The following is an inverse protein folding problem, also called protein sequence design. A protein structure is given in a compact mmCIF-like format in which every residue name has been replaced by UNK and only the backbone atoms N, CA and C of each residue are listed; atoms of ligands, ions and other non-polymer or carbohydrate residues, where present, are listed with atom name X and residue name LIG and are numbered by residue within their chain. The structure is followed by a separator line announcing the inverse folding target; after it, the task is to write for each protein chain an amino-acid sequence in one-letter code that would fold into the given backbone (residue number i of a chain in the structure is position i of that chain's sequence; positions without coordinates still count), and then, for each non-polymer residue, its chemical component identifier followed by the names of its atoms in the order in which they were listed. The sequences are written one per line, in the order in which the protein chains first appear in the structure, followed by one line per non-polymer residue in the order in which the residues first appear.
data_IF_802385339167
#
_entry.id   IF_802385339167
#
_cell.length_a   1.000
_cell.length_b   1.000
_cell.length_c   1.000
_cell.angle_alpha   90.00
_cell.angle_beta   90.00
_cell.angle_gamma   90.00
#
_symmetry.space_group_name_H-M   'P 1'
#
loop_
_entity.id
_entity.type
_entity.pdbx_description
1 polymer ?
#
# COMPACT_ATOMS: atom_id res chain seq x y z
N UNK A 1 16.93 0.47 13.54
CA UNK A 1 16.93 -0.27 12.46
C UNK A 1 17.43 -0.02 10.89
N UNK A 2 18.25 1.34 11.08
CA UNK A 2 19.19 1.94 9.83
C UNK A 2 20.56 1.38 9.70
N UNK A 3 21.19 0.63 10.72
CA UNK A 3 22.71 0.35 10.57
C UNK A 3 22.52 -1.23 9.71
N UNK A 4 21.54 -1.31 8.53
CA UNK A 4 21.27 -2.47 7.98
C UNK A 4 22.08 -2.10 6.72
N UNK A 5 21.56 -0.58 6.36
CA UNK A 5 22.22 -0.34 5.41
C UNK A 5 23.79 0.24 4.97
N UNK A 6 24.58 -0.15 5.82
CA UNK A 6 25.91 -0.21 6.17
C UNK A 6 26.84 -1.63 5.24
N UNK A 7 25.79 -2.74 4.87
CA UNK A 7 26.25 -3.73 4.30
C UNK A 7 26.25 -3.93 2.98
N UNK A 8 25.78 -3.07 1.94
CA UNK A 8 25.79 -3.31 1.11
C UNK A 8 27.10 -2.46 0.50
N UNK A 9 28.57 -3.51 0.23
CA UNK A 9 29.71 -3.10 -0.69
C UNK A 9 29.85 -1.53 -0.55
N UNK A 10 30.91 -1.35 0.62
CA UNK A 10 31.48 0.26 0.17
C UNK A 10 32.49 0.65 -0.56
N UNK A 11 31.50 1.77 -1.36
CA UNK A 11 32.27 1.81 -2.61
C UNK A 11 34.21 2.00 -1.97
N UNK A 12 34.88 1.77 -3.22
CA UNK A 12 36.26 1.67 -2.85
C UNK A 12 36.85 3.03 -2.80
N UNK A 13 36.36 4.20 -3.35
CA UNK A 13 36.65 4.83 -4.11
C UNK A 13 35.65 6.48 -2.97
N UNK A 14 36.79 7.48 -2.58
CA UNK A 14 36.75 8.08 -1.60
C UNK A 14 35.10 8.95 -1.82
N UNK A 15 35.28 9.55 -3.25
CA UNK A 15 34.00 10.58 -4.58
C UNK A 15 32.74 9.18 -3.92
N UNK A 16 32.55 8.26 -4.31
CA UNK A 16 31.75 7.52 -4.32
C UNK A 16 31.09 7.36 -3.04
N UNK A 17 31.64 7.47 -1.59
CA UNK A 17 31.36 7.48 -0.48
C UNK A 17 30.99 8.67 0.08
N UNK A 18 31.43 9.87 -0.08
CA UNK A 18 30.32 11.35 -0.35
C UNK A 18 29.28 11.24 -1.17
N UNK A 19 28.95 10.66 -2.12
CA UNK A 19 27.96 10.23 -2.85
C UNK A 19 27.20 9.38 -2.35
N UNK A 20 27.31 8.44 -1.84
CA UNK A 20 26.70 7.33 -1.09
C UNK A 20 25.82 8.31 0.61
N UNK A 21 26.60 8.92 1.32
CA UNK A 21 26.16 9.55 2.45
C UNK A 21 24.84 10.61 1.84
N UNK A 22 25.46 11.67 0.80
CA UNK A 22 24.21 12.49 0.65
C UNK A 22 23.15 11.89 -0.27
N UNK A 23 23.37 10.88 -0.69
CA UNK A 23 22.30 9.76 -1.56
C UNK A 23 21.21 9.44 -0.49
N UNK A 24 22.09 8.95 0.83
CA UNK A 24 21.26 8.03 1.89
C UNK A 24 20.53 9.24 2.68
N UNK A 25 21.10 10.28 3.17
CA UNK A 25 20.34 11.08 3.94
C UNK A 25 19.11 11.79 2.49
N UNK A 26 18.90 12.06 1.29
CA UNK A 26 18.27 12.11 0.41
C UNK A 26 17.28 11.02 0.60
N UNK A 27 17.58 9.91 0.29
CA UNK A 27 16.53 8.90 0.74
C UNK A 27 15.57 9.09 2.13
N UNK A 28 16.26 9.29 3.58
CA UNK A 28 16.07 9.11 4.67
C UNK A 28 14.98 10.48 4.64
N UNK A 29 15.18 11.68 4.16
CA UNK A 29 14.36 12.52 3.98
C UNK A 29 13.06 12.45 3.09
N UNK A 30 12.91 11.83 2.30
CA UNK A 30 12.04 11.12 1.01
C UNK A 30 10.97 10.58 2.32
N UNK A 31 11.54 9.18 2.91
CA UNK A 31 10.54 8.65 3.49
C UNK A 31 10.04 9.10 4.12
N UNK A 32 10.48 9.93 5.33
CA UNK A 32 10.33 10.75 6.48
C UNK A 32 8.99 11.53 6.12
N UNK A 33 9.62 12.32 4.87
CA UNK A 33 8.20 13.55 4.13
C UNK A 33 6.86 12.27 4.57
N UNK A 34 7.38 11.26 3.44
CA UNK A 34 6.21 10.45 3.19
C UNK A 34 5.56 9.72 4.45
N UNK A 35 6.22 8.90 5.31
CA UNK A 35 5.46 9.12 6.90
C UNK A 35 4.52 10.42 7.34
N UNK A 36 5.52 11.33 7.43
CA UNK A 36 5.37 12.58 7.86
C UNK A 36 3.46 12.72 7.52
N UNK A 37 3.60 12.80 6.09
CA UNK A 37 2.51 13.11 5.27
C UNK A 37 1.22 12.57 5.50
N UNK A 38 1.86 10.90 5.48
CA UNK A 38 0.90 9.65 5.99
C UNK A 38 -0.02 10.16 7.25
N UNK A 39 0.74 10.30 8.69
CA UNK A 39 0.93 10.62 9.63
C UNK A 39 -0.53 11.62 9.73
N UNK A 40 0.15 12.52 9.16
CA UNK A 40 -0.84 14.11 8.80
C UNK A 40 -2.11 13.17 8.14
N UNK A 41 -2.17 12.46 7.50
CA UNK A 41 -3.80 12.07 7.09
C UNK A 41 -4.62 11.60 7.88
N UNK A 42 -3.76 10.24 8.63
CA UNK A 42 -3.93 9.28 9.93
C UNK A 42 -5.01 10.46 10.92
N UNK A 43 -4.09 11.55 10.88
CA UNK A 43 -5.09 12.71 12.68
C UNK A 43 -5.91 13.05 11.60
N UNK A 44 -6.07 13.46 10.40
CA UNK A 44 -7.07 14.09 9.62
C UNK A 44 -8.52 13.48 9.30
N UNK A 45 -8.00 12.03 9.30
CA UNK A 45 -9.52 11.18 8.86
C UNK A 45 -10.11 10.84 10.03
N UNK A 46 -10.69 12.01 10.79
CA UNK A 46 -11.72 11.30 11.70
C UNK A 46 -13.07 11.27 10.79
N UNK A 47 -14.22 10.23 11.31
CA UNK A 47 -15.52 10.15 10.29
C UNK A 47 -15.90 10.78 10.46
N UNK A 48 -16.45 11.43 9.27
CA UNK A 48 -17.21 12.67 8.75
C UNK A 48 -19.16 12.69 9.35
N UNK A 49 -18.81 12.07 10.59
CA UNK A 49 -20.48 11.70 11.60
C UNK A 49 -20.57 12.31 12.54
N UNK A 50 -19.96 13.60 12.72
CA UNK A 50 -20.79 14.35 13.51
C UNK A 50 -21.08 15.99 12.67
N UNK A 51 -22.38 16.32 12.66
CA UNK A 51 -23.00 17.03 12.07
C UNK A 51 -22.16 18.47 13.06
N UNK A 52 -22.38 19.84 12.00
CA UNK A 52 -20.79 20.95 12.88
C UNK A 52 -21.84 21.28 13.79
N UNK A 53 -23.18 21.11 14.07
CA UNK A 53 -24.42 21.88 14.51
C UNK A 53 -25.35 22.32 13.55
N UNK A 54 -26.22 23.41 13.73
CA UNK A 54 -27.42 23.87 13.59
C UNK A 54 -27.16 25.04 11.60
N UNK A 55 -25.69 25.08 11.70
CA UNK A 55 -25.34 25.59 10.72
C UNK A 55 -24.62 24.97 9.18
N UNK A 56 -24.90 23.12 9.87
CA UNK A 56 -24.09 22.75 8.80
C UNK A 56 -25.10 22.78 7.16
N UNK A 57 -24.14 22.24 6.60
CA UNK A 57 -24.68 22.51 4.71
C UNK A 57 -25.98 21.68 4.76
N UNK A 58 -25.42 20.25 5.48
CA UNK A 58 -26.61 19.43 5.18
C UNK A 58 -27.82 19.40 6.11
N UNK A 59 -28.07 20.18 7.05
CA UNK A 59 -29.23 20.67 8.00
C UNK A 59 -29.71 21.81 6.97
N UNK A 60 -28.97 22.51 6.61
CA UNK A 60 -29.58 24.31 6.00
C UNK A 60 -30.08 23.62 4.64
N UNK A 61 -29.77 23.22 3.61
CA UNK A 61 -29.81 22.21 2.30
C UNK A 61 -29.84 21.48 2.49
N UNK A 62 -31.35 20.60 2.64
CA UNK A 62 -31.65 19.64 2.37
C UNK A 62 -30.96 18.71 1.73
N UNK A 63 -30.13 17.65 1.51
CA UNK A 63 -30.51 16.58 0.34
C UNK A 63 -31.23 15.61 0.42
N UNK A 64 -31.39 14.82 -0.44
CA UNK A 64 -32.65 13.74 -0.29
C UNK A 64 -32.02 12.83 0.14
N UNK A 65 -30.93 12.71 0.45
CA UNK A 65 -29.78 11.16 1.13
C UNK A 65 -30.09 11.64 2.71
N UNK A 66 -30.16 12.73 2.93
CA UNK A 66 -30.03 13.36 4.74
C UNK A 66 -31.20 13.00 5.42
N UNK A 67 -31.60 12.11 6.04
CA UNK A 67 -33.60 12.98 6.30
C UNK A 67 -33.02 13.30 8.12
N UNK A 68 -33.68 14.47 8.91
CA UNK A 68 -33.64 14.46 10.24
C UNK A 68 -34.71 14.98 10.21
N UNK A 69 -35.19 15.25 12.03
CA UNK A 69 -36.78 14.85 12.72
C UNK A 69 -36.73 15.74 13.94
N UNK A 70 -37.96 15.77 14.34
CA UNK A 70 -38.23 15.89 16.29
C UNK A 70 -39.38 15.54 15.82
N UNK A 71 -40.02 15.57 16.93
CA UNK A 71 -41.04 15.36 17.60
C UNK A 71 -42.45 16.04 17.62
N UNK A 72 -43.59 15.66 16.99
CA UNK A 72 -44.67 16.90 16.31
C UNK A 72 -45.39 17.54 17.91
N UNK A 73 -45.63 19.06 17.88
CA UNK A 73 -46.18 19.32 18.89
C UNK A 73 -45.93 19.68 20.06
N UNK A 74 -44.22 19.44 19.67
CA UNK A 74 -43.56 19.97 21.03
C UNK A 74 -42.62 21.14 20.99
N UNK A 75 -42.09 21.65 21.77
CA UNK A 75 -41.62 23.02 22.14
C UNK A 75 -40.60 23.05 20.64
N UNK A 76 -39.72 22.24 20.40
CA UNK A 76 -38.62 21.98 19.27
C UNK A 76 -39.41 22.23 17.89
N UNK A 77 -40.82 21.47 17.99
CA UNK A 77 -41.19 21.35 16.36
C UNK A 77 -42.06 23.07 16.30
N UNK A 78 -42.11 23.88 17.27
CA UNK A 78 -43.02 24.89 17.36
C UNK A 78 -41.67 26.31 17.28
N UNK A 79 -40.68 25.95 17.76
CA UNK A 79 -39.50 26.58 17.37
C UNK A 79 -39.04 26.83 16.14
N UNK A 80 -38.88 25.75 15.56
CA UNK A 80 -38.86 26.00 13.92
C UNK A 80 -39.43 25.93 13.40
N UNK A 81 -41.00 26.03 13.62
CA UNK A 81 -41.94 26.78 13.24
C UNK A 81 -41.86 27.93 13.18
N UNK A 82 -41.33 29.01 14.41
CA UNK A 82 -41.41 30.00 14.39
C UNK A 82 -40.35 30.86 13.15
N UNK A 83 -39.63 30.31 14.09
CA UNK A 83 -37.83 30.97 12.79
C UNK A 83 -38.37 31.09 11.60
N UNK A 84 -38.38 32.29 10.76
CA UNK A 84 -38.02 32.32 9.69
C UNK A 84 -36.76 31.75 8.78
N UNK A 85 -35.52 31.71 9.49
CA UNK A 85 -34.24 31.65 9.10
C UNK A 85 -34.22 29.88 8.49
N UNK A 86 -35.14 28.48 9.67
CA UNK A 86 -35.29 27.60 9.41
C UNK A 86 -36.22 27.02 9.03
N UNK A 87 -37.14 27.87 8.33
CA UNK A 87 -38.78 27.36 7.22
C UNK A 87 -38.32 26.43 6.08
N UNK A 88 -37.16 26.37 5.68
CA UNK A 88 -36.49 24.97 4.94
C UNK A 88 -36.65 24.26 5.44
N UNK A 89 -35.82 23.75 6.47
CA UNK A 89 -35.70 22.58 7.09
C UNK A 89 -36.96 22.33 8.40
N UNK A 90 -37.76 23.46 8.33
CA UNK A 90 -39.17 22.60 8.91
C UNK A 90 -40.00 21.70 8.07
N UNK A 91 -40.06 22.66 6.70
CA UNK A 91 -40.62 21.91 5.23
C UNK A 91 -40.10 20.42 5.27
N UNK A 92 -39.44 19.83 5.68
CA UNK A 92 -38.16 18.44 5.64
C UNK A 92 -38.60 17.91 6.90
N UNK A 93 -38.68 18.25 8.02
CA UNK A 93 -38.72 17.73 9.07
C UNK A 93 -40.31 17.51 9.06
N UNK A 94 -41.35 18.36 8.63
CA UNK A 94 -42.77 18.27 8.81
C UNK A 94 -43.00 16.80 8.63
N UNK A 95 -42.39 16.39 7.17
CA UNK A 95 -42.64 15.05 6.59
C UNK A 95 -42.62 13.86 7.05
N UNK A 96 -41.50 13.91 8.03
CA UNK A 96 -40.93 12.57 8.81
C UNK A 96 -41.18 13.40 10.45
N UNK A 97 -41.44 14.02 10.91
CA UNK A 97 -41.95 14.51 12.21
C UNK A 97 -42.15 12.88 13.18
N UNK A 98 -42.16 12.25 14.41
CA UNK A 98 -42.29 11.25 14.90
C UNK A 98 -43.49 11.89 16.38
N UNK A 99 -44.25 11.13 16.66
CA UNK A 99 -45.04 11.29 18.45
C UNK A 99 -44.48 11.37 19.40
N UNK A 100 -43.52 10.13 19.95
CA UNK A 100 -42.78 9.82 20.69
C UNK A 100 -41.54 10.42 20.15
N UNK A 101 -40.44 10.21 21.41
CA UNK A 101 -38.86 10.62 21.39
C UNK A 101 -38.48 8.85 20.97
N UNK A 102 -38.99 7.78 21.45
CA UNK A 102 -38.18 6.68 22.14
C UNK A 102 -38.88 6.54 20.73
N UNK A 103 -39.36 6.45 19.86
CA UNK A 103 -39.83 6.02 18.16
C UNK A 103 -38.67 6.37 17.41
N UNK A 104 -38.08 7.76 17.65
CA UNK A 104 -37.56 8.58 16.93
C UNK A 104 -36.11 8.03 17.28
N UNK A 105 -35.69 7.61 18.67
CA UNK A 105 -34.63 7.29 19.10
C UNK A 105 -34.27 6.13 18.09
N UNK A 106 -35.88 4.81 18.02
CA UNK A 106 -35.02 3.93 17.60
C UNK A 106 -34.85 3.37 16.32
N UNK A 107 -35.51 4.63 15.33
CA UNK A 107 -35.26 4.82 14.04
C UNK A 107 -33.88 5.23 13.94
N UNK A 108 -33.32 6.23 14.96
CA UNK A 108 -31.87 6.80 14.80
C UNK A 108 -31.04 5.78 14.80
N UNK A 109 -31.14 4.74 16.11
CA UNK A 109 -30.31 3.85 16.10
C UNK A 109 -30.39 2.80 14.74
N UNK A 110 -31.30 2.21 14.02
CA UNK A 110 -31.71 1.66 12.79
C UNK A 110 -31.23 1.74 11.53
N UNK A 111 -30.75 3.21 11.76
CA UNK A 111 -30.23 3.91 10.73
C UNK A 111 -31.00 4.27 9.86
N UNK A 112 -32.54 4.56 10.01
CA UNK A 112 -33.67 5.01 8.90
C UNK A 112 -33.72 6.24 9.64
N UNK A 113 -32.92 6.96 10.81
CA UNK A 113 -32.88 7.90 10.60
C UNK A 113 -31.66 8.50 10.67
N UNK A 114 -31.13 9.84 10.13
CA UNK A 114 -29.87 10.20 10.36
C UNK A 114 -29.58 11.38 11.50
N UNK A 115 -30.50 12.19 11.73
CA UNK A 115 -30.30 13.39 12.81
C UNK A 115 -31.65 13.06 13.71
N UNK A 116 -31.26 13.30 14.83
CA UNK A 116 -32.60 13.78 15.71
C UNK A 116 -32.57 14.86 16.25
N UNK A 117 -32.96 15.79 16.71
CA UNK A 117 -33.58 17.08 17.07
C UNK A 117 -34.16 17.10 17.91
N UNK A 118 -33.39 17.55 19.31
CA UNK A 118 -34.49 17.28 20.77
C UNK A 118 -33.47 18.10 21.84
N UNK A 119 -34.35 17.91 23.11
CA UNK A 119 -33.47 18.60 24.03
C UNK A 119 -32.40 17.87 24.25
N UNK A 120 -31.19 18.59 24.80
CA UNK A 120 -29.96 18.38 25.37
C UNK A 120 -29.73 17.56 26.32
N UNK A 121 -30.90 17.18 27.87
CA UNK A 121 -30.34 16.57 28.75
C UNK A 121 -30.98 15.14 28.54
N UNK A 122 -32.08 15.42 27.66
CA UNK A 122 -32.63 13.87 27.44
C UNK A 122 -32.07 13.03 26.31
N UNK A 123 -31.17 14.09 25.04
CA UNK A 123 -30.36 13.61 24.41
C UNK A 123 -28.74 12.60 24.77
N UNK A 124 -28.28 13.69 25.78
CA UNK A 124 -27.42 13.10 26.42
C UNK A 124 -27.16 11.92 27.63
N UNK A 125 -28.17 11.84 28.01
CA UNK A 125 -29.01 10.75 28.93
C UNK A 125 -28.90 9.47 27.80
N UNK A 126 -29.18 9.17 26.40
CA UNK A 126 -29.78 8.07 25.66
C UNK A 126 -27.81 8.36 24.76
N UNK A 127 -27.60 8.97 24.65
CA UNK A 127 -25.81 8.79 24.48
C UNK A 127 -25.09 8.76 25.25
N UNK A 128 -25.60 8.75 26.68
CA UNK A 128 -24.44 7.49 28.09
C UNK A 128 -25.21 6.66 27.79
N UNK A 129 -26.01 5.78 27.15
CA UNK A 129 -26.49 4.63 27.90
C UNK A 129 -26.33 3.92 26.78
N UNK A 130 -26.21 4.34 25.48
CA UNK A 130 -25.93 3.80 23.86
C UNK A 130 -24.57 4.41 23.20
N UNK A 131 -24.38 3.78 23.11
CA UNK A 131 -22.29 3.98 23.01
C UNK A 131 -22.41 4.13 21.21
N UNK A 132 -23.36 3.83 20.50
CA UNK A 132 -23.80 4.20 19.33
C UNK A 132 -24.05 5.43 18.81
N UNK A 133 -24.58 6.05 20.00
CA UNK A 133 -25.29 7.26 19.42
C UNK A 133 -24.77 8.30 20.61
N UNK A 134 -24.21 9.75 18.95
CA UNK A 134 -23.46 10.55 19.83
C UNK A 134 -24.56 11.78 19.35
N UNK A 135 -24.02 12.87 20.48
CA UNK A 135 -24.73 14.55 20.38
C UNK A 135 -23.60 15.25 19.72
N UNK A 136 -24.11 15.50 18.76
CA UNK A 136 -23.71 16.68 17.62
C UNK A 136 -23.81 18.19 17.57
N UNK A 137 -22.47 18.33 17.49
CA UNK A 137 -22.65 20.53 17.21
C UNK A 137 -22.80 21.31 18.82
N UNK A 138 -22.94 22.23 18.51
CA UNK A 138 -22.98 23.44 19.62
C UNK A 138 -24.93 23.48 19.72
N UNK A 139 -24.89 23.79 21.08
CA UNK A 139 -26.13 24.14 21.60
C UNK A 139 -26.95 25.01 21.10
N UNK A 140 -28.33 25.04 20.49
CA UNK A 140 -28.87 26.26 20.06
C UNK A 140 -30.48 26.30 20.69
N UNK A 141 -30.69 27.32 20.53
CA UNK A 141 -32.52 27.56 20.97
C UNK A 141 -32.25 27.79 22.82
N UNK A 142 -31.32 27.55 23.45
CA UNK A 142 -31.07 27.65 24.71
C UNK A 142 -32.91 28.11 25.47
N UNK A 143 -33.20 27.08 26.22
CA UNK A 143 -34.50 26.85 26.62
C UNK A 143 -34.17 26.08 28.08
N UNK A 144 -35.42 26.62 29.17
CA UNK A 144 -35.26 25.59 30.41
C UNK A 144 -36.33 25.14 30.44
N UNK A 145 -36.20 24.34 31.69
CA UNK A 145 -37.13 23.23 31.99
C UNK A 145 -37.64 24.33 33.26
N UNK A 146 -38.59 24.29 33.47
CA UNK A 146 -39.41 24.85 34.72
C UNK A 146 -40.72 24.28 35.47
N UNK A 147 -40.57 24.37 36.46
CA UNK A 147 -42.11 24.09 37.32
C UNK A 147 -42.85 25.55 37.57
N UNK A 148 -44.47 25.05 36.90
CA UNK A 148 -44.59 25.91 36.94
C UNK A 148 -46.43 26.00 37.82
N UNK A 149 -46.73 26.72 38.32
CA UNK A 149 -47.49 27.36 39.67
C UNK A 149 -48.69 27.98 38.72
N UNK A 150 -50.16 28.04 39.78
CA UNK A 150 -50.73 29.14 38.86
C UNK A 150 -50.64 30.91 39.56
N UNK A 151 -50.68 31.26 38.41
CA UNK A 151 -50.47 32.76 38.63
C UNK A 151 -50.46 33.72 40.37
N UNK A 152 -49.67 34.24 40.58
CA UNK A 152 -50.07 34.46 42.18
C UNK A 152 -50.40 33.17 42.96
N UNK A 153 -49.78 32.31 43.45
CA UNK A 153 -49.55 31.52 44.31
C UNK A 153 -48.15 31.92 44.99
N UNK A 154 -49.02 31.62 46.46
CA UNK A 154 -47.60 31.75 47.63
C UNK A 154 -46.76 31.14 47.42
N UNK A 155 -46.85 30.13 47.00
CA UNK A 155 -45.42 28.97 46.97
C UNK A 155 -44.41 29.37 45.64
N UNK A 156 -44.93 30.52 44.87
CA UNK A 156 -44.18 30.51 43.86
C UNK A 156 -42.49 31.03 44.25
N UNK A 157 -42.58 32.33 45.36
CA UNK A 157 -41.44 32.41 46.19
C UNK A 157 -40.79 31.92 46.85
N UNK A 158 -41.10 30.56 48.08
CA UNK A 158 -40.43 30.25 48.30
C UNK A 158 -39.80 28.91 47.75
N UNK A 159 -40.44 28.17 46.30
CA UNK A 159 -40.23 27.56 45.68
C UNK A 159 -38.88 27.61 45.27
N UNK A 160 -39.07 28.97 44.64
CA UNK A 160 -37.93 29.23 43.84
C UNK A 160 -36.69 29.50 44.36
N UNK A 161 -36.65 30.44 45.72
CA UNK A 161 -35.76 30.26 46.77
C UNK A 161 -34.99 28.71 46.89
N UNK A 162 -35.59 27.49 47.61
CA UNK A 162 -35.31 26.72 47.53
C UNK A 162 -33.99 25.56 46.23
N UNK A 163 -35.18 26.49 44.75
CA UNK A 163 -33.76 25.74 43.64
C UNK A 163 -32.93 26.33 43.76
N UNK A 164 -32.94 27.82 43.77
CA UNK A 164 -31.89 29.14 44.09
C UNK A 164 -30.60 28.07 45.22
N UNK A 165 -31.14 28.19 46.27
CA UNK A 165 -30.34 26.83 46.99
C UNK A 165 -29.31 25.68 46.63
N UNK A 166 -30.66 24.82 45.96
CA UNK A 166 -30.14 23.63 45.46
C UNK A 166 -28.75 24.38 44.20
N UNK A 167 -28.90 25.11 43.44
CA UNK A 167 -28.23 25.67 42.38
C UNK A 167 -26.86 26.18 43.38
N UNK A 168 -26.66 26.66 44.15
CA UNK A 168 -25.87 27.48 45.02
C UNK A 168 -25.02 26.29 45.67
N UNK A 169 -25.72 25.54 46.09
CA UNK A 169 -24.92 24.67 47.22
C UNK A 169 -24.39 23.04 45.98
N UNK A 170 -24.34 23.68 44.78
CA UNK A 170 -23.99 22.35 43.98
C UNK A 170 -24.58 21.25 43.98
N UNK A 171 -25.97 20.87 44.74
CA UNK A 171 -26.81 19.78 44.51
C UNK A 171 -27.39 19.30 43.25
N UNK A 172 -27.47 20.54 42.27
CA UNK A 172 -28.65 20.20 41.02
C UNK A 172 -27.17 19.96 39.64
N UNK A 173 -25.88 19.95 40.26
CA UNK A 173 -24.75 19.37 39.60
C UNK A 173 -24.67 17.49 39.76
N UNK A 174 -24.97 17.94 41.28
CA UNK A 174 -25.05 15.83 41.60
C UNK A 174 -25.91 15.05 41.28
N UNK A 175 -26.91 15.68 40.57
CA UNK A 175 -27.83 15.02 40.60
C UNK A 175 -28.20 14.78 38.52
N UNK A 176 -27.60 15.43 38.20
CA UNK A 176 -27.12 15.48 37.02
C UNK A 176 -25.98 14.42 36.29
N UNK A 177 -25.14 14.39 37.30
CA UNK A 177 -24.39 13.42 37.02
C UNK A 177 -24.30 11.91 37.49
N UNK A 178 -25.69 11.73 38.35
CA UNK A 178 -26.11 10.99 38.59
C UNK A 178 -27.16 10.07 38.18
N UNK A 179 -27.99 11.11 37.48
CA UNK A 179 -29.66 10.33 36.47
C UNK A 179 -28.91 10.87 35.19
N UNK A 180 -28.37 11.70 34.69
CA UNK A 180 -28.11 12.20 33.28
C UNK A 180 -26.87 11.31 32.88
N UNK A 181 -25.62 11.46 33.18
CA UNK A 181 -23.76 11.05 33.06
C UNK A 181 -23.88 9.69 33.62
N UNK A 182 -24.96 8.92 34.04
CA UNK A 182 -24.30 7.71 34.82
C UNK A 182 -24.58 6.84 33.89
N UNK A 183 -23.06 6.21 33.26
CA UNK A 183 -22.83 5.45 32.50
C UNK A 183 -22.80 3.96 33.06
N UNK A 184 -23.91 3.24 32.68
CA UNK A 184 -24.21 1.62 32.83
C UNK A 184 -22.23 1.22 33.14
N UNK A 185 -22.30 0.33 33.39
CA UNK A 185 -20.80 -0.58 33.64
C UNK A 185 -20.28 -0.97 32.03
N UNK A 186 -21.09 -0.81 30.96
CA UNK A 186 -20.55 -0.93 29.56
C UNK A 186 -19.45 0.24 29.40
N UNK A 187 -18.31 0.28 29.44
CA UNK A 187 -17.39 0.69 28.94
C UNK A 187 -17.45 1.66 27.88
N UNK A 188 -18.20 2.31 27.49
CA UNK A 188 -18.20 3.21 25.86
C UNK A 188 -16.87 3.37 26.24
N UNK A 189 -15.86 2.79 25.22
CA UNK A 189 -14.74 2.98 24.51
C UNK A 189 -14.95 4.78 24.00
N UNK A 190 -14.79 5.50 24.45
CA UNK A 190 -14.61 6.83 24.02
C UNK A 190 -14.20 6.51 22.48
N UNK A 191 -15.13 7.32 21.48
CA UNK A 191 -14.85 6.61 19.89
C UNK A 191 -14.88 7.56 19.57
N UNK A 192 -14.39 9.11 20.35
CA UNK A 192 -14.60 9.89 19.64
C UNK A 192 -12.96 10.89 19.11
N UNK A 193 -11.68 9.28 19.79
CA UNK A 193 -10.65 10.04 19.62
C UNK A 193 -9.79 8.66 19.31
N UNK A 194 -10.61 7.31 18.67
CA UNK A 194 -9.58 5.95 18.28
C UNK A 194 -9.30 6.67 17.17
N UNK A 195 -7.74 6.96 16.65
CA UNK A 195 -7.59 7.01 15.00
C UNK A 195 -7.58 6.43 14.61
N UNK A 196 -8.17 6.53 13.31
CA UNK A 196 -8.38 5.71 11.81
C UNK A 196 -7.80 4.50 12.23
N UNK A 197 -8.27 3.11 12.83
CA UNK A 197 -7.36 2.35 12.88
C UNK A 197 -7.12 1.56 12.02
N UNK A 198 -5.71 1.02 11.52
CA UNK A 198 -5.48 0.67 10.38
C UNK A 198 -5.65 -0.52 10.23
N UNK A 199 -7.01 -0.61 9.46
CA UNK A 199 -7.93 -2.23 9.39
C UNK A 199 -6.93 -2.54 8.49
N UNK A 200 -7.33 -4.35 8.44
CA UNK A 200 -7.05 -5.15 7.12
C UNK A 200 -6.88 -4.60 5.91
N UNK A 201 -7.95 -4.08 5.61
CA UNK A 201 -8.53 -3.51 4.47
C UNK A 201 -7.83 -2.56 4.02
N UNK A 202 -7.27 -1.20 4.82
CA UNK A 202 -6.01 -0.70 4.48
C UNK A 202 -4.82 -0.55 3.76
N UNK A 203 -4.56 -1.69 4.60
CA UNK A 203 -2.99 -2.34 4.42
C UNK A 203 -3.46 -3.37 3.15
N UNK A 204 -4.33 -4.02 2.81
CA UNK A 204 -4.05 -4.85 1.88
C UNK A 204 -3.95 -4.89 0.33
N UNK A 205 -3.54 -3.23 0.04
CA UNK A 205 -3.02 -2.86 -1.08
C UNK A 205 -1.19 -3.38 -1.27
N UNK A 206 -0.74 -3.29 0.22
CA UNK A 206 0.63 -3.67 0.38
C UNK A 206 0.91 -4.91 0.18
N UNK A 207 0.10 -5.97 0.91
CA UNK A 207 -0.29 -7.75 1.05
C UNK A 207 -0.27 -8.14 -0.61
N UNK A 208 -0.87 -7.29 -1.55
CA UNK A 208 -1.09 -7.76 -2.61
C UNK A 208 0.08 -7.51 -3.00
N UNK A 209 0.84 -6.14 -3.34
CA UNK A 209 1.93 -5.69 -4.15
C UNK A 209 3.17 -6.77 -3.85
N UNK A 210 3.15 -7.09 -2.30
CA UNK A 210 4.22 -7.96 -2.09
C UNK A 210 4.07 -9.46 -2.46
N UNK A 211 2.84 -9.79 -2.49
CA UNK A 211 2.49 -11.13 -3.16
C UNK A 211 3.28 -10.91 -4.58
N UNK A 212 3.01 -10.13 -4.90
CA UNK A 212 2.73 -10.07 -7.13
C UNK A 212 4.42 -10.29 -6.78
N UNK A 213 5.32 -9.05 -6.06
CA UNK A 213 6.86 -9.17 -6.25
C UNK A 213 7.18 -10.48 -6.22
N UNK A 214 7.00 -11.46 -4.91
CA UNK A 214 7.32 -12.69 -5.20
C UNK A 214 6.98 -13.56 -6.04
N UNK A 215 5.52 -13.25 -6.66
CA UNK A 215 5.24 -14.14 -7.93
C UNK A 215 5.94 -14.31 -9.01
N UNK A 216 6.42 -12.63 -9.74
CA UNK A 216 7.38 -12.04 -10.43
C UNK A 216 8.52 -12.33 -10.58
N UNK A 217 8.97 -12.51 -8.95
CA UNK A 217 10.48 -12.95 -8.59
C UNK A 217 11.29 -14.20 -8.95
N UNK A 218 9.77 -14.97 -8.52
CA UNK A 218 9.60 -16.59 -9.10
C UNK A 218 9.80 -17.05 -10.14
N UNK A 219 9.11 -16.16 -11.46
CA UNK A 219 9.30 -16.06 -12.41
C UNK A 219 10.58 -15.67 -13.28
N UNK A 220 11.06 -14.68 -12.98
CA UNK A 220 12.15 -14.00 -13.25
C UNK A 220 13.34 -15.33 -13.13
N UNK A 221 13.22 -16.30 -11.71
CA UNK A 221 13.95 -17.16 -10.95
C UNK A 221 13.81 -18.45 -12.22
N UNK A 222 13.08 -18.79 -12.59
CA UNK A 222 12.82 -20.03 -13.38
C UNK A 222 12.99 -19.50 -15.01
N UNK A 223 13.28 -18.28 -15.28
CA UNK A 223 13.46 -17.98 -17.07
C UNK A 223 15.29 -18.08 -16.87
N UNK A 224 15.53 -17.16 -15.68
CA UNK A 224 17.25 -17.49 -15.41
C UNK A 224 17.79 -18.59 -15.41
N UNK A 225 17.06 -19.75 -14.54
CA UNK A 225 17.79 -21.00 -15.00
C UNK A 225 17.08 -21.26 -15.97
N UNK A 226 16.05 -21.71 -17.00
CA UNK A 226 16.33 -22.30 -18.17
C UNK A 226 17.24 -21.01 -19.18
N UNK A 227 17.21 -20.07 -19.20
CA UNK A 227 18.65 -19.75 -19.73
C UNK A 227 19.86 -20.01 -19.64
N UNK A 228 20.34 -19.83 -18.50
CA UNK A 228 21.25 -20.28 -17.87
C UNK A 228 21.91 -22.14 -18.66
N UNK A 229 20.83 -22.99 -18.08
CA UNK A 229 20.71 -23.82 -18.69
C UNK A 229 20.72 -23.95 -20.56
N UNK A 230 20.54 -23.53 -20.87
CA UNK A 230 20.30 -23.49 -22.52
C UNK A 230 21.56 -22.49 -23.33
N UNK A 231 21.95 -21.87 -22.25
CA UNK A 231 23.44 -21.15 -22.43
C UNK A 231 24.40 -21.92 -22.47
N UNK A 232 24.53 -22.62 -21.26
CA UNK A 232 25.35 -23.86 -21.05
C UNK A 232 25.23 -25.14 -21.66
N UNK A 233 24.23 -25.37 -22.54
CA UNK A 233 23.73 -26.04 -23.09
C UNK A 233 24.75 -25.95 -24.67
N UNK A 234 24.09 -24.99 -25.30
CA UNK A 234 25.39 -24.34 -26.45
C UNK A 234 26.30 -24.43 -26.14
N UNK A 235 27.10 -23.75 -25.16
CA UNK A 235 28.58 -24.00 -24.61
C UNK A 235 29.25 -25.05 -24.69
N UNK A 236 28.43 -26.27 -24.20
CA UNK A 236 28.94 -27.58 -24.63
C UNK A 236 28.60 -28.04 -25.53
N UNK A 237 27.84 -27.84 -26.59
CA UNK A 237 27.85 -28.61 -28.13
C UNK A 237 28.69 -27.46 -29.16
N UNK A 238 29.01 -26.37 -28.48
CA UNK A 238 30.22 -25.33 -29.17
C UNK A 238 31.74 -25.87 -29.16
N UNK A 239 31.78 -26.41 -27.57
CA UNK A 239 33.08 -26.98 -27.45
C UNK A 239 33.45 -28.08 -27.99
N UNK A 240 32.16 -29.19 -27.95
CA UNK A 240 32.59 -30.41 -28.79
C UNK A 240 32.69 -30.55 -30.17
N UNK A 241 32.23 -29.46 -30.85
CA UNK A 241 32.11 -28.92 -32.13
C UNK A 241 33.33 -28.79 -32.40
N UNK A 242 33.87 -27.80 -31.82
CA UNK A 242 35.40 -27.33 -31.60
C UNK A 242 36.39 -28.73 -30.86
N UNK A 243 36.31 -29.56 -30.43
CA UNK A 243 36.82 -30.67 -30.32
C UNK A 243 37.22 -31.25 -31.23
N UNK A 244 36.19 -31.79 -31.61
CA UNK A 244 36.01 -32.78 -32.60
C UNK A 244 36.56 -31.85 -34.36
N UNK A 245 36.00 -30.76 -34.75
CA UNK A 245 37.13 -30.01 -35.61
C UNK A 245 38.60 -29.84 -35.87
N UNK A 246 38.98 -29.90 -34.26
CA UNK A 246 40.62 -29.99 -33.95
C UNK A 246 40.77 -31.56 -34.13
N UNK A 247 40.19 -32.79 -33.64
CA UNK A 247 40.29 -33.75 -33.99
C UNK A 247 40.65 -33.95 -35.59
N UNK A 248 39.30 -33.40 -36.46
CA UNK A 248 39.62 -34.11 -37.37
C UNK A 248 40.60 -33.29 -38.29
N UNK A 249 41.18 -31.82 -38.25
CA UNK A 249 42.10 -31.46 -38.87
C UNK A 249 43.40 -31.80 -38.24
N UNK A 250 43.66 -32.36 -37.34
CA UNK A 250 45.11 -33.51 -36.89
C UNK A 250 44.96 -34.46 -37.73
N UNK A 251 43.94 -35.33 -37.36
CA UNK A 251 44.03 -36.41 -38.75
C UNK A 251 43.76 -36.75 -39.98
N UNK A 252 43.45 -35.19 -40.91
CA UNK A 252 43.85 -34.82 -42.10
C UNK A 252 45.26 -34.60 -42.31
N UNK A 253 46.10 -33.09 -41.43
CA UNK A 253 47.21 -33.00 -41.37
C UNK A 253 48.01 -34.43 -41.45
N UNK A 254 47.64 -35.42 -40.83
CA UNK A 254 48.46 -36.74 -40.62
C UNK A 254 48.27 -37.54 -42.01
N UNK A 255 47.44 -37.72 -42.57
CA UNK A 255 47.09 -38.01 -43.96
C UNK A 255 47.73 -37.40 -44.71
N UNK A 256 48.01 -35.94 -44.64
CA UNK A 256 48.22 -35.60 -45.41
C UNK A 256 50.19 -35.76 -46.01
N UNK A 257 50.27 -35.51 -44.29
CA UNK A 257 52.21 -35.92 -44.38
C UNK A 257 52.13 -37.14 -44.80
N UNK A 258 51.75 -38.30 -44.59
CA UNK A 258 51.82 -39.58 -44.71
C UNK A 258 51.71 -39.91 -46.29
N UNK A 259 51.00 -39.28 -46.68
CA UNK A 259 51.18 -39.21 -48.64
C UNK A 259 51.90 -38.28 -48.78
N UNK A 260 52.51 -37.39 -48.63
CA UNK A 260 53.83 -36.91 -48.68
C UNK A 260 55.15 -37.41 -48.60
N UNK A 261 55.45 -38.12 -47.50
CA UNK A 261 56.52 -39.68 -47.51
C UNK A 261 56.33 -40.46 -48.28
N UNK A 262 54.96 -40.86 -48.70
CA UNK A 262 55.04 -42.11 -49.34
C UNK A 262 54.99 -41.39 -51.08
N UNK A 263 54.75 -40.40 -51.58
CA UNK A 263 55.59 -39.36 -52.98
C UNK A 263 56.75 -39.97 -52.88
N UNK A 264 57.21 -39.23 -51.50
CA UNK A 264 58.88 -38.79 -51.54
C UNK A 264 59.55 -40.04 -51.85
N UNK A 265 58.79 -41.62 -51.35
CA UNK A 265 59.48 -42.85 -50.80
C UNK A 265 59.36 -43.32 -52.87
N UNK A 266 58.31 -43.16 -53.48
CA UNK A 266 58.01 -43.11 -54.86
C UNK A 266 59.27 -42.66 -55.84
N UNK A 267 59.24 -41.56 -55.61
CA UNK A 267 60.16 -40.50 -56.33
C UNK A 267 62.13 -41.29 -56.10
N UNK A 268 61.89 -41.35 -54.84
CA UNK A 268 63.15 -42.29 -54.35
C UNK A 268 63.65 -43.66 -55.04
N UNK A 269 62.34 -44.57 -54.84
CA UNK A 269 62.60 -45.72 -55.91
C UNK A 269 62.82 -45.71 -56.89
N UNK A 270 61.48 -44.68 -57.67
CA UNK A 270 62.00 -44.39 -59.38
C UNK A 270 63.48 -43.58 -59.72
N UNK A 271 64.29 -43.11 -58.74
CA UNK A 271 65.35 -42.85 -59.01
C UNK A 271 66.41 -43.76 -58.97
N UNK A 272 66.30 -44.75 -58.19
CA UNK A 272 67.08 -45.61 -57.64
C UNK A 272 66.93 -47.19 -58.81
N UNK A 273 65.54 -46.92 -59.65
CA UNK A 273 65.71 -47.90 -60.75
C UNK A 273 66.21 -47.24 -61.85
N UNK A 274 66.11 -45.60 -62.07
CA UNK A 274 67.01 -45.11 -62.88
C UNK A 274 68.82 -45.00 -63.17
N UNK A 275 69.02 -45.02 -61.65
CA UNK A 275 70.22 -45.34 -61.24
C UNK A 275 71.18 -46.79 -61.58
N UNK A 276 70.85 -47.73 -60.96
CA UNK A 276 70.61 -49.05 -61.82
C UNK A 276 70.37 -49.60 -63.01
N UNK A 277 69.89 -48.48 -63.98
CA UNK A 277 69.79 -48.81 -65.44
C UNK A 277 71.05 -48.16 -65.99
N UNK A 278 71.38 -46.93 -65.53
CA UNK A 278 72.79 -46.39 -65.57
C UNK A 278 73.91 -47.26 -65.43
N UNK A 279 74.23 -47.74 -64.31
CA UNK A 279 74.92 -49.06 -63.62
C UNK A 279 74.93 -50.26 -64.21
N UNK A 280 74.03 -50.75 -65.03
CA UNK A 280 73.95 -52.13 -65.79
C UNK A 280 74.46 -51.66 -67.43
N UNK A 281 74.42 -50.40 -67.54
CA UNK A 281 75.25 -50.17 -69.35
C UNK A 281 76.33 -49.94 -69.25
N UNK A 282 77.65 -49.23 -68.12
CA UNK A 282 79.00 -48.96 -67.44
C UNK A 282 79.34 -50.02 -67.59
N UNK A 283 78.80 -51.80 -67.44
CA UNK A 283 79.42 -52.92 -67.07
C UNK A 283 80.35 -53.62 -68.38
N UNK A 284 79.58 -53.00 -69.40
CA UNK A 284 80.04 -53.94 -70.52
C UNK A 284 80.60 -53.08 -71.74
N UNK A 285 81.50 -52.70 -71.80
CA UNK A 285 82.62 -52.08 -72.75
C UNK A 285 83.97 -52.44 -72.71
N UNK A 286 84.09 -53.20 -73.78
CA UNK A 286 85.70 -54.07 -73.21
C UNK A 286 86.44 -52.86 -74.19
N UNK A 287 87.98 -52.70 -74.01
CA UNK A 287 88.68 -51.86 -74.54
C UNK A 287 89.13 -52.48 -75.72
N UNK A 288 89.60 -51.62 -76.90
CA UNK A 288 89.96 -52.16 -78.02
C UNK A 288 91.10 -51.09 -78.35
N UNK A 289 92.65 -50.79 -78.74
CA UNK A 289 93.68 -50.43 -78.87
C UNK A 289 93.93 -50.04 -80.50
N UNK A 290 93.68 -48.77 -80.46
CA UNK A 290 94.31 -48.27 -81.97
C UNK A 290 95.27 -47.24 -82.13
N UNK A 291 96.36 -47.05 -82.51
CA UNK A 291 97.50 -46.36 -82.45
C UNK A 291 97.33 -45.26 -83.52
N UNK A 292 98.57 -44.37 -83.62
CA UNK A 292 99.15 -43.59 -85.05
C UNK A 292 98.43 -42.52 -85.38
N UNK A 293 98.81 -41.38 -85.31
CA UNK A 293 99.41 -40.23 -85.87
C UNK A 293 98.70 -40.06 -87.66
N UNK A 294 98.58 -38.77 -88.06
CA UNK A 294 99.10 -37.90 -89.18
C UNK A 294 98.68 -36.45 -88.83
N UNK A 295 99.81 -35.89 -89.02
CA UNK A 295 99.16 -34.07 -89.92
C UNK A 295 99.10 -33.20 -88.78
#
# INVERSE_FOLDING_TARGET
MFYFCFLLETPKSFSARVLGMVWAGFAMIMVASYTANLAAFLVLDRPEASLSGINDARLRNPQENFTYATVKGSAVDMYFKRQVEFSTMYRKMEAKNYLSVEDAILDLRNGDLNAFIWDSPRLEYEAAQDCDLITAGELFGRSSYGIALRKQDSWINPLSNVILSFHESGLMEIFDNKWIYSKPDKQCSDRSSSPATLEFHNMLGVFLLVAGGVFVGFFVLILEIIFKRQKERKQRENEISRKVMIYWKKKADQRNQLRMTMFESDNYEKQDIDSNSYHRFSSNRIDYPVSSNFS
#
